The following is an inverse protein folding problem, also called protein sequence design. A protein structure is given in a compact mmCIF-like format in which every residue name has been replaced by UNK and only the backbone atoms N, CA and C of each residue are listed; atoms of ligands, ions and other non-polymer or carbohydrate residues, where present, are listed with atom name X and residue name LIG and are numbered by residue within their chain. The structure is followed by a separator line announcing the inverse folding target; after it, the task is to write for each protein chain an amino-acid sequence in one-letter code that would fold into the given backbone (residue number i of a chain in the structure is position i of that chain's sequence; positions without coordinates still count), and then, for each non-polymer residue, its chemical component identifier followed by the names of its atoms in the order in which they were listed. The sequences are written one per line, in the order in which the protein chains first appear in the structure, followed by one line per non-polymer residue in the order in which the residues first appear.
data_IF_796035068674
#
_entry.id   IF_796035068674
#
_cell.length_a   1.000
_cell.length_b   1.000
_cell.length_c   1.000
_cell.angle_alpha   90.00
_cell.angle_beta   90.00
_cell.angle_gamma   90.00
#
_symmetry.space_group_name_H-M   'P 1'
#
loop_
_entity.id
_entity.type
_entity.pdbx_description
1 polymer ?
#
# COMPACT_ATOMS: atom_id res chain seq x y z
N UNK A 1 8.38 18.88 4.87
CA UNK A 1 8.45 19.25 3.27
C UNK A 1 9.52 19.75 3.36
N UNK A 2 9.84 20.87 3.86
CA UNK A 2 10.63 22.13 3.48
C UNK A 2 12.20 21.70 4.14
N UNK A 3 11.74 21.11 5.10
CA UNK A 3 12.99 20.96 6.35
C UNK A 3 14.21 19.54 5.29
N UNK A 4 12.55 18.38 4.82
CA UNK A 4 13.25 16.76 4.73
C UNK A 4 13.81 16.66 3.21
N UNK A 5 13.17 17.66 2.43
CA UNK A 5 12.76 17.93 0.87
C UNK A 5 11.98 16.82 0.58
N UNK A 6 11.51 15.83 1.04
CA UNK A 6 10.35 14.45 0.44
C UNK A 6 9.28 15.36 0.76
N UNK A 7 8.21 15.36 -0.29
CA UNK A 7 7.03 15.15 -0.18
C UNK A 7 6.19 13.99 0.00
N UNK A 8 6.48 13.59 1.24
CA UNK A 8 5.93 12.12 1.95
C UNK A 8 4.26 12.88 2.15
N UNK A 9 3.69 11.45 2.30
CA UNK A 9 2.42 11.45 3.17
C UNK A 9 2.17 11.63 4.67
N UNK A 10 1.09 11.81 5.45
CA UNK A 10 1.05 11.67 6.47
C UNK A 10 0.54 10.61 7.23
N UNK A 11 0.64 9.29 6.60
CA UNK A 11 0.34 8.21 7.53
C UNK A 11 0.67 7.77 8.68
N UNK A 12 2.20 8.09 9.16
CA UNK A 12 2.70 7.42 9.92
C UNK A 12 1.85 8.39 11.26
N UNK A 13 1.97 9.83 10.70
CA UNK A 13 1.36 10.75 12.05
C UNK A 13 -0.47 10.61 12.18
N UNK A 14 -0.97 10.12 11.07
CA UNK A 14 -2.23 9.66 11.27
C UNK A 14 -2.48 8.28 12.42
N UNK A 15 -1.39 7.64 12.04
CA UNK A 15 -1.90 6.12 12.67
C UNK A 15 -1.64 6.80 14.21
N UNK A 16 -0.31 7.09 14.73
CA UNK A 16 0.18 7.84 15.74
C UNK A 16 -0.85 8.40 16.29
N UNK A 17 -1.43 9.51 16.25
CA UNK A 17 -2.39 10.53 16.60
C UNK A 17 -3.84 9.95 16.62
N UNK A 18 -4.17 8.77 15.40
CA UNK A 18 -5.89 9.30 15.47
C UNK A 18 -5.99 7.58 16.01
N UNK A 19 -5.05 6.88 16.02
CA UNK A 19 -5.14 4.97 16.24
C UNK A 19 -6.23 5.18 17.15
N UNK A 20 -6.78 3.78 16.79
CA UNK A 20 -7.78 3.07 17.77
C UNK A 20 -7.77 1.21 17.65
N UNK A 21 -7.91 0.90 18.46
CA UNK A 21 -7.40 -0.28 18.95
C UNK A 21 -8.84 -1.33 18.15
N UNK A 22 -8.38 -2.30 17.12
CA UNK A 22 -8.66 -3.13 16.33
C UNK A 22 -9.47 -2.69 15.17
N UNK A 23 -9.22 -1.41 14.78
CA UNK A 23 -9.34 -0.46 13.30
C UNK A 23 -8.60 0.36 12.93
N UNK A 24 -9.03 0.37 11.80
CA UNK A 24 -8.08 0.50 10.31
C UNK A 24 -8.50 1.90 10.28
N UNK A 25 -7.71 2.90 9.63
CA UNK A 25 -7.93 4.15 9.36
C UNK A 25 -8.07 4.19 7.90
N UNK A 26 -9.35 4.83 7.57
CA UNK A 26 -9.74 5.38 6.18
C UNK A 26 -9.52 6.96 5.99
N UNK A 27 -8.70 7.67 5.48
CA UNK A 27 -8.15 8.85 5.52
C UNK A 27 -8.78 9.50 3.97
N UNK A 28 -9.88 10.30 3.77
CA UNK A 28 -9.61 11.50 2.47
C UNK A 28 -8.20 12.24 2.61
N UNK A 29 -7.68 11.94 1.98
CA UNK A 29 -6.28 13.26 2.08
C UNK A 29 -6.41 14.33 1.77
N UNK A 30 -7.71 14.78 0.45
CA UNK A 30 -7.83 15.44 0.25
C UNK A 30 -8.46 16.58 1.03
N UNK A 31 -9.90 16.05 2.09
CA UNK A 31 -10.45 16.57 2.79
C UNK A 31 -10.04 16.99 4.61
N UNK A 32 -8.86 15.80 4.62
CA UNK A 32 -8.48 15.27 5.90
C UNK A 32 -9.45 14.66 6.90
N UNK A 33 -10.73 14.39 6.23
CA UNK A 33 -11.58 13.60 7.21
C UNK A 33 -11.31 11.98 7.08
N UNK A 34 -11.73 11.76 8.09
CA UNK A 34 -11.27 9.73 8.04
C UNK A 34 -12.33 8.89 9.18
N UNK A 35 -12.46 8.07 8.93
CA UNK A 35 -13.46 6.68 9.66
C UNK A 35 -12.47 5.69 9.78
N UNK A 36 -13.92 5.10 11.22
CA UNK A 36 -13.02 3.89 11.09
C UNK A 36 -13.50 2.71 11.10
N UNK A 37 -12.76 1.68 10.16
CA UNK A 37 -13.09 0.39 10.40
C UNK A 37 -12.77 -0.74 10.54
N UNK A 38 -13.75 -1.33 11.37
CA UNK A 38 -13.29 -2.31 12.19
C UNK A 38 -12.60 -3.37 11.51
N UNK A 39 -11.76 -3.87 12.43
CA UNK A 39 -10.79 -5.18 11.96
C UNK A 39 -11.15 -6.23 13.01
N UNK A 40 -11.57 -7.47 12.85
CA UNK A 40 -11.22 -8.73 13.68
C UNK A 40 -10.28 -9.27 13.78
N UNK A 41 -9.75 -8.81 14.27
CA UNK A 41 -7.98 -9.31 15.34
C UNK A 41 -8.14 -10.26 15.81
N UNK A 42 -9.42 -10.88 15.95
CA UNK A 42 -9.09 -12.54 16.60
C UNK A 42 -9.09 -13.64 15.49
N UNK A 43 -9.39 -12.87 14.01
CA UNK A 43 -9.03 -13.79 12.88
C UNK A 43 -7.86 -13.59 11.88
N UNK A 44 -7.33 -12.98 12.42
CA UNK A 44 -6.54 -12.05 11.55
C UNK A 44 -5.59 -11.11 12.22
N UNK A 45 -3.80 -11.28 11.65
CA UNK A 45 -3.43 -10.66 11.77
C UNK A 45 -2.52 -9.85 10.96
N UNK A 46 -1.43 -8.77 10.52
CA UNK A 46 -0.86 -8.44 10.17
C UNK A 46 0.70 -8.35 9.94
N UNK A 47 1.38 -8.77 9.79
CA UNK A 47 3.05 -9.41 9.42
C UNK A 47 3.80 -8.50 8.91
N UNK A 48 4.74 -8.06 9.21
CA UNK A 48 5.43 -6.85 8.32
C UNK A 48 6.68 -7.75 7.99
N UNK A 49 7.08 -7.80 7.20
CA UNK A 49 8.95 -8.37 6.78
C UNK A 49 9.89 -7.48 6.21
N UNK A 50 10.35 -7.06 6.60
CA UNK A 50 11.36 -6.15 6.52
C UNK A 50 12.39 -6.59 5.51
N UNK A 51 12.82 -6.12 4.16
CA UNK A 51 13.59 -6.18 3.53
C UNK A 51 15.38 -6.21 3.57
N UNK A 52 15.23 -5.18 4.86
CA UNK A 52 16.94 -4.42 5.27
C UNK A 52 17.36 -3.76 4.02
N UNK A 53 16.74 -3.60 2.75
CA UNK A 53 17.08 -3.03 2.01
C UNK A 53 16.61 -1.05 2.45
N UNK A 54 18.01 -0.26 2.27
CA UNK A 54 17.45 1.63 2.23
C UNK A 54 18.67 1.56 0.81
N UNK A 55 17.22 2.12 0.46
CA UNK A 55 17.92 2.64 -1.45
C UNK A 55 18.24 4.16 -0.90
N UNK A 56 19.04 4.83 -1.30
CA UNK A 56 19.71 6.07 -1.68
C UNK A 56 18.71 7.22 -2.77
N UNK A 57 17.99 6.27 -3.41
CA UNK A 57 17.04 6.52 -4.42
C UNK A 57 16.06 6.89 -4.15
N UNK A 58 15.39 6.58 -2.86
CA UNK A 58 13.90 6.60 -1.93
C UNK A 58 13.51 8.36 -2.36
N UNK A 59 14.66 9.25 -2.48
CA UNK A 59 13.81 10.19 -1.98
C UNK A 59 13.46 10.82 -3.47
N UNK A 60 14.90 10.60 -4.44
CA UNK A 60 14.52 11.05 -5.86
C UNK A 60 13.36 10.37 -6.56
N UNK A 61 13.27 8.89 -6.35
CA UNK A 61 12.67 8.28 -6.99
C UNK A 61 10.69 8.65 -6.58
N UNK A 62 10.48 8.28 -5.36
CA UNK A 62 9.40 9.19 -4.86
C UNK A 62 9.06 10.00 -5.74
N UNK A 63 10.00 11.54 -5.21
CA UNK A 63 9.75 12.71 -5.80
C UNK A 63 9.38 12.80 -7.90
N UNK A 64 10.17 11.94 -8.27
CA UNK A 64 9.62 11.62 -9.62
C UNK A 64 7.97 11.23 -9.97
N UNK A 65 7.75 9.82 -9.00
CA UNK A 65 6.00 9.15 -8.83
C UNK A 65 5.69 10.61 -9.24
N UNK A 66 5.20 11.26 -7.86
CA UNK A 66 4.98 12.83 -7.64
C UNK A 66 4.81 14.11 -9.11
N UNK A 67 5.99 14.04 -9.57
CA UNK A 67 5.83 14.97 -10.80
C UNK A 67 5.48 14.30 -11.89
N UNK A 68 5.25 12.96 -12.04
CA UNK A 68 4.77 12.11 -13.43
C UNK A 68 3.30 12.18 -13.40
N UNK A 69 2.69 12.25 -12.08
CA UNK A 69 1.28 11.80 -11.39
C UNK A 69 0.65 13.83 -11.86
N UNK A 70 1.74 14.71 -11.37
CA UNK A 70 1.34 15.99 -11.65
C UNK A 70 1.24 16.10 -13.22
N UNK A 71 2.41 15.73 -13.87
CA UNK A 71 1.91 15.57 -15.53
C UNK A 71 0.96 14.81 -15.94
N UNK A 72 0.34 13.90 -15.49
CA UNK A 72 -0.70 13.24 -16.13
C UNK A 72 -1.80 13.91 -15.76
N UNK A 73 -2.14 14.50 -14.55
CA UNK A 73 -3.02 15.73 -14.49
C UNK A 73 -3.23 16.68 -14.48
N UNK A 74 -2.38 17.65 -15.21
CA UNK A 74 -2.09 18.88 -16.05
C UNK A 74 -2.78 18.74 -17.70
N UNK A 75 -2.00 17.54 -17.76
CA UNK A 75 -2.42 16.78 -19.35
C UNK A 75 -4.09 16.38 -19.47
N UNK A 76 -4.22 15.74 -18.74
CA UNK A 76 -5.85 15.79 -18.72
C UNK A 76 -6.84 17.03 -18.47
N UNK A 77 -6.71 17.80 -17.51
CA UNK A 77 -7.31 19.22 -17.42
C UNK A 77 -7.10 19.68 -18.94
N UNK A 78 -6.08 20.26 -19.44
CA UNK A 78 -5.62 20.50 -21.01
C UNK A 78 -6.56 19.60 -21.86
N UNK A 79 -6.83 18.50 -21.62
CA UNK A 79 -8.30 17.67 -22.64
C UNK A 79 -8.85 17.84 -22.16
N UNK A 80 -9.64 18.82 -21.15
CA UNK A 80 -11.18 19.32 -20.65
C UNK A 80 -11.25 18.74 -19.57
N UNK A 81 -10.59 17.73 -18.96
CA UNK A 81 -11.34 16.95 -17.48
C UNK A 81 -11.67 18.08 -16.69
N UNK A 82 -12.54 18.33 -16.12
CA UNK A 82 -13.09 18.83 -14.84
C UNK A 82 -12.51 18.79 -13.88
N UNK A 83 -11.33 18.07 -13.40
CA UNK A 83 -10.93 17.40 -12.41
C UNK A 83 -9.90 18.45 -11.39
N UNK A 84 -10.07 18.08 -10.21
CA UNK A 84 -8.96 18.67 -9.79
C UNK A 84 -7.58 17.69 -9.04
N UNK A 85 -7.88 16.61 -8.65
CA UNK A 85 -6.95 15.19 -8.77
C UNK A 85 -7.59 14.09 -9.79
N UNK A 86 -6.61 13.11 -9.68
CA UNK A 86 -6.32 12.14 -10.57
C UNK A 86 -7.67 11.28 -10.44
N UNK A 87 -7.69 11.20 -8.40
CA UNK A 87 -8.69 10.30 -7.94
C UNK A 87 -9.98 11.00 -8.13
N UNK A 88 -10.71 12.31 -9.16
CA UNK A 88 -11.95 12.56 -9.70
C UNK A 88 -11.96 11.81 -10.96
N UNK A 89 -11.39 11.55 -11.64
CA UNK A 89 -11.47 10.47 -12.33
C UNK A 89 -12.03 8.77 -12.09
N UNK A 90 -13.11 8.46 -13.30
CA UNK A 90 -13.61 7.26 -12.25
C UNK A 90 -12.54 5.78 -13.31
N UNK A 91 -13.00 4.55 -12.67
CA UNK A 91 -12.39 3.45 -14.19
C UNK A 91 -13.09 3.29 -15.24
N UNK A 92 -14.19 4.33 -15.17
CA UNK A 92 -14.27 4.25 -17.07
C UNK A 92 -13.82 5.14 -17.71
N UNK A 93 -13.40 6.17 -16.67
CA UNK A 93 -12.67 7.35 -18.00
C UNK A 93 -11.23 6.59 -18.13
N UNK A 94 -10.56 5.75 -17.78
CA UNK A 94 -9.28 4.94 -18.32
C UNK A 94 -8.84 4.75 -19.53
N UNK A 95 -9.79 3.84 -20.52
CA UNK A 95 -10.30 3.69 -21.83
C UNK A 95 -9.49 5.06 -22.33
N UNK A 96 -9.99 6.46 -22.47
CA UNK A 96 -10.17 7.84 -22.69
C UNK A 96 -8.78 8.08 -22.09
N UNK A 97 -8.33 8.34 -20.85
CA UNK A 97 -7.46 8.63 -20.27
C UNK A 97 -6.40 7.90 -21.09
N UNK A 98 -6.28 6.94 -21.50
CA UNK A 98 -5.13 5.83 -22.30
C UNK A 98 -5.06 6.43 -23.81
N UNK A 99 -5.76 6.91 -24.37
CA UNK A 99 -5.82 7.46 -25.97
C UNK A 99 -5.44 8.61 -25.45
N UNK A 100 -4.91 9.60 -24.27
CA UNK A 100 -4.44 11.11 -24.38
C UNK A 100 -3.16 11.34 -23.72
N UNK A 101 -2.84 10.05 -22.64
CA UNK A 101 -1.57 10.30 -22.21
C UNK A 101 -0.37 9.41 -22.48
N UNK A 102 0.94 10.11 -22.96
CA UNK A 102 1.85 8.78 -22.91
C UNK A 102 2.18 8.14 -22.11
N UNK A 103 2.59 6.65 -22.33
CA UNK A 103 2.55 5.34 -21.41
C UNK A 103 3.09 5.66 -20.27
N UNK A 104 4.11 6.60 -19.95
CA UNK A 104 4.58 6.58 -17.91
C UNK A 104 3.35 7.06 -17.63
N UNK A 105 2.78 8.66 -17.84
CA UNK A 105 1.95 9.41 -17.05
C UNK A 105 0.83 8.46 -17.28
N UNK A 106 0.15 7.94 -18.42
CA UNK A 106 -0.86 6.61 -18.10
C UNK A 106 -1.01 5.54 -16.85
N UNK A 107 0.16 5.08 -16.94
CA UNK A 107 0.59 3.73 -15.82
C UNK A 107 0.24 4.71 -14.16
N UNK A 108 0.74 5.68 -13.88
CA UNK A 108 0.82 6.54 -12.85
C UNK A 108 -0.64 6.80 -12.63
N UNK A 109 -1.34 7.81 -13.09
CA UNK A 109 -2.61 8.15 -13.84
C UNK A 109 -3.73 6.75 -13.02
N UNK A 110 -3.30 5.09 -13.92
CA UNK A 110 -3.94 4.44 -13.77
C UNK A 110 -4.32 3.48 -12.61
N UNK A 111 -2.46 3.69 -12.19
CA UNK A 111 -2.07 3.64 -10.92
C UNK A 111 -3.12 3.79 -9.42
N UNK A 112 -2.97 5.54 -9.28
CA UNK A 112 -3.91 6.03 -8.11
C UNK A 112 -5.11 5.93 -8.76
N UNK A 113 -5.80 6.33 -9.73
CA UNK A 113 -7.50 5.68 -10.05
C UNK A 113 -7.64 4.75 -9.68
N UNK A 114 -7.15 3.31 -9.95
CA UNK A 114 -7.10 2.29 -9.88
C UNK A 114 -7.17 1.97 -8.35
N UNK A 115 -6.34 2.78 -7.90
CA UNK A 115 -6.02 2.31 -5.99
C UNK A 115 -6.95 3.17 -5.15
N UNK A 116 -6.83 4.19 -5.53
CA UNK A 116 -8.24 4.64 -4.87
C UNK A 116 -9.32 4.18 -4.76
N UNK A 117 -9.98 3.40 -5.90
CA UNK A 117 -11.31 2.56 -6.52
C UNK A 117 -10.89 1.39 -5.29
N UNK A 118 -9.69 0.86 -4.87
CA UNK A 118 -9.32 -0.77 -4.11
C UNK A 118 -9.62 -0.24 -2.60
N UNK A 119 -8.99 1.16 -2.33
CA UNK A 119 -8.99 1.25 -1.21
C UNK A 119 -10.72 1.32 -0.58
N UNK A 120 -11.90 2.13 -1.34
CA UNK A 120 -13.29 1.88 -0.99
C UNK A 120 -13.31 0.39 -1.00
N UNK A 121 -13.52 -0.42 -2.00
CA UNK A 121 -13.67 -2.03 -1.86
C UNK A 121 -12.82 -2.74 -0.77
N UNK A 122 -11.54 -2.18 -0.58
CA UNK A 122 -10.76 -3.03 0.92
C UNK A 122 -11.94 -2.63 2.08
N UNK A 123 -11.72 -1.64 2.12
CA UNK A 123 -12.79 -1.29 3.46
C UNK A 123 -13.94 -1.80 3.47
N UNK A 124 -14.89 -2.03 2.47
CA UNK A 124 -16.27 -2.57 2.58
C UNK A 124 -16.46 -4.36 2.66
N UNK A 125 -15.43 -4.96 2.03
CA UNK A 125 -14.44 -6.20 2.44
C UNK A 125 -14.23 -6.36 4.02
N UNK A 126 -13.38 -5.88 4.43
CA UNK A 126 -13.05 -5.93 5.56
C UNK A 126 -14.06 -5.73 6.63
N UNK A 127 -15.03 -4.76 6.64
CA UNK A 127 -16.10 -4.69 7.27
C UNK A 127 -17.42 -5.72 6.59
N UNK A 128 -17.26 -6.62 5.85
CA UNK A 128 -18.66 -7.77 5.87
C UNK A 128 -17.48 -8.91 6.21
N UNK A 129 -16.38 -8.86 6.57
CA UNK A 129 -15.21 -9.89 7.42
C UNK A 129 -15.16 -11.20 5.75
N UNK A 130 -14.89 -10.75 4.14
CA UNK A 130 -14.99 -10.91 3.27
C UNK A 130 -13.42 -11.36 2.95
N UNK A 131 -12.23 -11.53 4.17
CA UNK A 131 -11.30 -11.64 4.54
C UNK A 131 -10.35 -11.88 2.64
N UNK A 132 -10.74 -13.56 1.99
CA UNK A 132 -10.17 -13.32 0.99
C UNK A 132 -10.09 -12.86 0.11
N UNK A 133 -11.57 -11.91 -0.32
CA UNK A 133 -11.68 -10.68 -1.19
C UNK A 133 -10.65 -9.42 -0.91
N UNK A 134 -10.76 -9.24 0.71
CA UNK A 134 -9.59 -8.17 0.68
C UNK A 134 -8.15 -8.69 0.66
N UNK A 135 -7.62 -9.67 0.87
CA UNK A 135 -6.57 -10.11 0.40
C UNK A 135 -5.98 -9.94 -0.76
N UNK A 136 -6.84 -10.44 -1.81
CA UNK A 136 -7.02 -10.33 -3.51
C UNK A 136 -6.35 -8.80 -3.36
N UNK A 137 -7.42 -8.18 -2.87
CA UNK A 137 -7.37 -6.61 -3.08
C UNK A 137 -5.83 -5.75 -2.86
N UNK A 138 -5.39 -6.80 -1.79
CA UNK A 138 -3.88 -6.50 -1.46
C UNK A 138 -2.49 -6.71 -2.80
N UNK A 139 -3.18 -7.79 -2.85
CA UNK A 139 -1.99 -8.30 -4.36
C UNK A 139 -2.44 -7.61 -5.54
N UNK A 140 -3.27 -7.55 -5.85
CA UNK A 140 -3.79 -6.58 -6.86
C UNK A 140 -3.38 -5.35 -6.81
N UNK A 141 -3.25 -4.58 -5.35
CA UNK A 141 -2.75 -3.20 -5.02
C UNK A 141 -1.27 -3.43 -5.33
N UNK A 142 -0.71 -4.68 -4.81
CA UNK A 142 1.04 -4.92 -4.95
C UNK A 142 1.58 -4.94 -6.50
N UNK A 143 0.82 -5.37 -7.41
CA UNK A 143 1.07 -5.62 -9.08
C UNK A 143 0.68 -3.99 -9.43
N UNK A 144 0.14 -3.23 -9.01
CA UNK A 144 -0.10 -2.05 -9.39
C UNK A 144 0.89 -1.43 -8.97
N UNK A 145 1.28 -1.26 -7.90
CA UNK A 145 2.59 -0.69 -7.56
C UNK A 145 3.83 -0.65 -8.23
N UNK A 146 3.79 -2.26 -7.96
CA UNK A 146 5.17 -2.76 -9.28
C UNK A 146 5.40 -2.54 -10.57
N UNK A 147 4.14 -2.91 -11.22
CA UNK A 147 3.99 -2.54 -12.67
C UNK A 147 3.68 -1.14 -13.45
N UNK A 148 2.67 -0.46 -12.48
CA UNK A 148 2.11 0.85 -12.72
C UNK A 148 3.05 1.74 -12.18
N UNK A 149 2.71 1.84 -11.06
CA UNK A 149 3.53 2.96 -10.24
C UNK A 149 5.20 2.89 -10.06
N UNK A 150 5.77 1.65 -10.62
CA UNK A 150 7.22 1.14 -10.54
C UNK A 150 7.87 1.74 -9.30
N UNK A 151 7.23 1.42 -8.17
CA UNK A 151 8.11 1.87 -6.78
C UNK A 151 8.55 0.49 -6.02
N UNK A 152 8.21 -0.52 -6.66
CA UNK A 152 8.42 -1.90 -6.06
C UNK A 152 9.51 -2.29 -6.64
N UNK A 153 10.76 -3.35 -5.94
CA UNK A 153 11.81 -3.94 -6.46
C UNK A 153 11.93 -5.67 -6.36
N UNK A 154 12.78 -6.02 -7.36
CA UNK A 154 12.52 -7.57 -7.23
C UNK A 154 12.18 -8.51 -5.94
N UNK A 155 12.99 -8.05 -4.80
CA UNK A 155 12.98 -8.74 -3.65
C UNK A 155 12.06 -8.40 -2.88
N UNK A 156 11.40 -7.90 -2.92
CA UNK A 156 9.37 -7.32 -2.84
C UNK A 156 8.83 -8.02 -3.21
N UNK A 157 8.91 -7.80 -4.62
CA UNK A 157 8.09 -8.74 -5.38
C UNK A 157 8.16 -10.33 -5.30
N UNK A 158 9.27 -10.72 -5.33
CA UNK A 158 9.67 -12.18 -4.70
C UNK A 158 9.08 -12.53 -3.11
N UNK A 159 8.84 -11.01 -2.49
CA UNK A 159 8.53 -11.59 -1.06
C UNK A 159 6.64 -12.06 -0.57
N UNK A 160 6.50 -10.83 -1.94
CA UNK A 160 4.99 -11.17 -2.30
C UNK A 160 4.44 -12.21 -2.56
N UNK A 161 4.90 -12.78 -3.27
CA UNK A 161 4.92 -14.39 -4.42
C UNK A 161 5.28 -15.22 -3.23
N UNK A 162 6.47 -15.32 -2.26
CA UNK A 162 6.08 -16.16 -1.59
C UNK A 162 5.40 -16.69 -0.42
N UNK A 163 4.69 -15.19 -0.33
CA UNK A 163 3.08 -15.13 0.74
C UNK A 163 2.25 -16.09 0.10
N UNK A 164 1.87 -15.43 -1.20
CA UNK A 164 0.90 -16.09 -1.94
C UNK A 164 0.85 -17.56 -2.01
N UNK A 165 1.71 -18.01 -1.64
CA UNK A 165 2.17 -19.71 -1.96
C UNK A 165 1.88 -20.23 -0.48
N UNK A 166 1.89 -19.74 0.58
CA UNK A 166 1.40 -20.05 2.07
C UNK A 166 -0.08 -19.97 2.47
N UNK A 167 -0.35 -21.06 2.99
CA UNK A 167 -2.08 -21.35 3.33
C UNK A 167 -2.42 -20.67 4.25
N UNK A 168 -3.01 -19.75 4.64
CA UNK A 168 -3.77 -19.16 5.66
C UNK A 168 -3.41 -17.64 5.46
N UNK A 169 -2.56 -17.49 4.22
CA UNK A 169 -2.18 -15.66 3.89
C UNK A 169 -3.24 -15.16 2.63
N UNK A 170 -4.03 -14.31 3.02
CA UNK A 170 -5.28 -14.15 2.49
C UNK A 170 -4.61 -13.13 1.33
N UNK A 171 -3.45 -12.37 1.82
CA UNK A 171 -2.99 -11.21 0.94
C UNK A 171 -1.52 -10.50 1.10
N UNK A 172 -0.76 -10.08 0.28
CA UNK A 172 0.70 -9.34 0.78
C UNK A 172 0.63 -7.92 -0.30
N UNK A 173 1.13 -7.15 0.64
CA UNK A 173 1.71 -5.93 -0.58
C UNK A 173 2.98 -5.60 -0.01
N UNK A 174 3.78 -4.30 -0.69
CA UNK A 174 4.44 -3.57 -0.14
C UNK A 174 3.98 -2.50 0.04
N UNK A 175 4.63 -2.09 1.86
CA UNK A 175 4.24 -1.12 2.40
C UNK A 175 5.08 0.11 2.35
N UNK A 176 4.36 1.42 2.51
CA UNK A 176 5.29 2.74 2.53
C UNK A 176 5.44 3.35 0.97
N UNK A 177 6.74 4.20 0.83
CA UNK A 177 6.81 4.63 -0.46
C UNK A 177 7.89 4.02 -1.13
N UNK A 178 7.62 2.75 -1.30
CA UNK A 178 9.18 1.51 -2.25
C UNK A 178 10.22 1.79 -2.12
N UNK A 179 10.52 1.34 -2.92
CA UNK A 179 12.12 1.04 -3.59
C UNK A 179 12.79 0.11 -2.18
N UNK A 180 12.01 -0.34 -1.49
CA UNK A 180 12.68 -1.40 -0.67
C UNK A 180 11.58 -1.33 0.53
N UNK A 181 12.36 -1.55 1.70
CA UNK A 181 11.60 -1.21 3.11
C UNK A 181 10.93 -2.86 3.31
N UNK A 182 9.30 -2.57 3.45
CA UNK A 182 8.63 -3.73 4.11
C UNK A 182 7.53 -4.24 2.98
N UNK A 183 7.50 -5.66 3.52
CA UNK A 183 5.92 -5.98 2.85
C UNK A 183 5.04 -6.07 4.29
N UNK A 184 3.89 -5.78 3.96
CA UNK A 184 2.67 -5.82 5.00
C UNK A 184 2.03 -7.24 4.35
N UNK A 185 1.47 -8.18 5.04
CA UNK A 185 0.76 -9.65 4.45
C UNK A 185 -0.49 -9.61 5.70
N UNK A 186 -1.37 -10.05 5.44
CA UNK A 186 -2.64 -10.01 5.87
C UNK A 186 -2.47 -11.74 6.18
N UNK A 187 -2.55 -12.24 7.36
CA UNK A 187 -2.34 -13.79 7.69
C UNK A 187 -3.49 -14.19 8.68
N UNK A 188 -3.93 -15.36 8.39
CA UNK A 188 -5.25 -16.47 9.36
C UNK A 188 -3.93 -16.10 10.98
N UNK A 189 -4.89 -16.59 11.59
CA UNK A 189 -4.11 -15.85 12.76
C UNK A 189 -3.40 -17.50 13.29
N UNK A 190 -3.82 -18.56 12.65
CA UNK A 190 -3.16 -20.01 12.85
C UNK A 190 -2.12 -20.02 12.43
N UNK A 191 -1.83 -19.88 11.07
CA UNK A 191 -0.78 -19.63 9.80
C UNK A 191 0.06 -18.45 10.17
N UNK A 192 0.19 -17.50 11.00
CA UNK A 192 1.37 -16.52 11.79
C UNK A 192 2.38 -17.56 11.87
N UNK A 193 2.73 -17.97 12.44
CA UNK A 193 3.99 -18.48 13.17
C UNK A 193 4.46 -19.64 12.06
N UNK A 194 3.98 -20.04 11.21
CA UNK A 194 4.31 -21.24 10.22
C UNK A 194 4.42 -20.10 8.76
N UNK A 195 3.99 -19.14 8.72
CA UNK A 195 4.34 -17.66 7.33
C UNK A 195 5.80 -17.28 8.37
N UNK A 196 5.68 -16.75 9.17
CA UNK A 196 7.14 -16.14 9.67
C UNK A 196 8.08 -17.06 8.87
N UNK A 197 8.17 -18.60 9.98
CA UNK A 197 9.51 -19.54 9.60
C UNK A 197 9.48 -19.75 8.11
N UNK A 198 8.80 -20.02 7.37
CA UNK A 198 8.77 -20.10 6.21
C UNK A 198 9.47 -18.73 5.16
N UNK A 199 8.98 -17.17 5.63
CA UNK A 199 9.63 -16.29 4.94
C UNK A 199 10.75 -16.27 4.88
N UNK A 200 11.22 -16.44 6.62
CA UNK A 200 13.05 -16.43 7.21
C UNK A 200 13.54 -17.21 6.41
N UNK A 201 13.44 -18.46 5.85
CA UNK A 201 13.95 -19.78 5.49
C UNK A 201 14.02 -19.52 3.99
N UNK A 202 12.81 -18.41 3.18
CA UNK A 202 12.87 -18.42 1.91
C UNK A 202 13.93 -16.91 1.69
N UNK A 203 14.02 -16.10 2.57
CA UNK A 203 14.49 -14.94 2.44
C UNK A 203 15.70 -15.34 2.87
N UNK A 204 16.19 -15.99 4.01
CA UNK A 204 18.19 -16.73 3.98
C UNK A 204 18.52 -17.33 3.02
N UNK A 205 17.81 -17.98 2.13
CA UNK A 205 18.27 -18.71 0.88
C UNK A 205 18.31 -17.65 0.03
N UNK A 206 17.95 -17.06 -0.33
CA UNK A 206 17.94 -15.76 -1.18
C UNK A 206 19.10 -14.72 -0.84
N UNK A 207 19.25 -14.38 0.17
CA UNK A 207 19.68 -13.11 0.56
C UNK A 207 21.11 -13.25 1.55
N UNK A 208 21.10 -14.65 2.40
CA UNK A 208 22.01 -15.48 2.88
C UNK A 208 22.38 -14.19 4.32
N UNK A 209 20.94 -13.57 4.56
CA UNK A 209 21.10 -13.25 5.97
C UNK A 209 18.76 -13.53 6.15
N UNK A 210 18.73 -12.76 7.55
CA UNK A 210 17.62 -13.02 8.37
C UNK A 210 16.87 -11.86 8.23
N UNK A 211 15.25 -11.91 7.26
CA UNK A 211 14.76 -10.25 7.89
C UNK A 211 13.88 -10.28 8.91
N UNK A 212 13.79 -8.98 9.57
CA UNK A 212 13.38 -8.65 10.59
C UNK A 212 12.10 -9.19 10.24
N UNK A 213 10.95 -9.83 11.17
CA UNK A 213 9.47 -10.06 11.11
C UNK A 213 9.34 -9.65 12.41
N UNK A 214 8.01 -8.62 12.19
CA UNK A 214 6.97 -8.05 13.13
C UNK A 214 5.57 -8.47 13.02
N UNK A 215 5.08 -9.20 14.05
CA UNK A 215 3.94 -9.61 14.15
C UNK A 215 3.38 -7.91 14.58
N UNK A 216 1.86 -7.50 14.11
CA UNK A 216 1.60 -6.06 14.38
C UNK A 216 0.36 -6.39 15.00
N UNK A 217 0.09 -5.95 16.28
CA UNK A 217 -1.19 -5.55 16.73
C UNK A 217 -1.89 -4.15 16.20
N UNK A 218 -3.42 -3.90 16.70
CA UNK A 218 -3.58 -2.49 15.83
C UNK A 218 -4.33 -2.09 17.52
N UNK A 219 -3.64 -1.01 17.74
CA UNK A 219 -3.38 -0.48 19.17
C UNK A 219 -4.36 0.77 19.25
N UNK A 220 -4.54 1.52 20.30
CA UNK A 220 -4.91 3.07 20.79
C UNK A 220 -3.75 3.52 20.10
N UNK A 221 -4.13 5.04 19.53
CA UNK A 221 -2.82 6.00 19.33
C UNK A 221 -2.90 6.61 20.35
N UNK A 222 -1.78 7.83 20.33
CA UNK A 222 -1.07 8.36 21.49
C UNK A 222 -2.42 8.93 22.28
N UNK A 223 -2.27 9.18 23.74
CA UNK A 223 -2.69 9.43 24.53
C UNK A 223 -2.29 9.99 25.96
N UNK A 224 -2.78 10.77 26.59
CA UNK A 224 -2.58 11.92 27.80
C UNK A 224 -2.41 10.08 29.09
N UNK A 225 -1.14 10.00 29.74
CA UNK A 225 -1.38 9.06 30.85
C UNK A 225 -1.60 10.08 31.89
N UNK A 226 -2.70 10.00 32.41
CA UNK A 226 -3.14 10.19 33.75
C UNK A 226 -2.16 9.92 35.01
#
# INVERSE_FOLDING_TARGET
WDFAGVHCGIMDQMAIVNGKKDQAIMLNTQSMDFSYIPVDTSAVRFVLVNSGIKHSLRESGYNDRRRECEQALAMLKQAGFAIQHLCDCSLDDLIQIQNILPQTEYKRAYHVISENHRVHQFAREIQQYNLSKAGELLYKSHQSLSVNYEVSIPLIDEMVEWASDIDGVYGSRLMGGGFGGCTISMVALYAVEYFAVTIAQKFKKKENRTPEIYECSIEDGTHRIE
#
